data_IF_456111917106
#
_entry.id   IF_456111917106
#
_cell.length_a   1.000
_cell.length_b   1.000
_cell.length_c   1.000
_cell.angle_alpha   90.00
_cell.angle_beta   90.00
_cell.angle_gamma   90.00
#
_symmetry.space_group_name_H-M   'P 1'
#
loop_
_entity.id
_entity.type
_entity.pdbx_description
1 polymer ?
#
# COMPACT_ATOMS: atom_id res chain seq x y z
N UNK A 1 -25.50 27.43 -18.85
CA UNK A 1 -25.96 27.59 -17.89
C UNK A 1 -24.37 26.56 -17.11
N UNK A 2 -24.01 27.42 -16.07
CA UNK A 2 -22.54 26.70 -14.87
C UNK A 2 -23.30 26.83 -14.05
N UNK A 3 -23.59 25.87 -13.38
CA UNK A 3 -24.28 25.81 -11.55
C UNK A 3 -23.34 25.72 -11.03
N UNK A 4 -23.07 26.85 -10.17
CA UNK A 4 -21.86 26.48 -9.19
C UNK A 4 -22.63 27.16 -7.86
N UNK A 5 -22.28 25.51 -6.43
CA UNK A 5 -23.08 25.82 -5.52
C UNK A 5 -22.18 27.29 -4.53
N UNK A 6 -23.24 27.93 -3.70
CA UNK A 6 -23.09 29.08 -3.01
C UNK A 6 -21.45 28.94 -2.09
N UNK A 7 -20.55 29.66 -2.51
CA UNK A 7 -19.26 29.28 -1.63
C UNK A 7 -18.60 28.35 -1.97
N UNK A 8 -18.23 27.87 -3.44
CA UNK A 8 -17.22 27.18 -3.47
C UNK A 8 -16.75 27.80 -5.44
N UNK A 9 -15.90 28.23 -5.79
CA UNK A 9 -15.13 28.98 -6.68
C UNK A 9 -15.91 28.20 -8.11
N UNK A 10 -15.38 26.57 -7.83
CA UNK A 10 -15.63 25.53 -9.03
C UNK A 10 -15.99 24.20 -8.41
N UNK A 11 -17.32 23.95 -7.97
CA UNK A 11 -17.43 22.08 -7.50
C UNK A 11 -17.22 21.69 -8.87
N UNK A 12 -16.36 20.60 -8.86
CA UNK A 12 -16.27 19.88 -10.46
C UNK A 12 -17.44 18.87 -9.98
N UNK A 13 -18.31 18.96 -11.18
CA UNK A 13 -19.39 18.51 -11.59
C UNK A 13 -20.10 17.18 -11.05
N UNK A 14 -18.02 16.80 -11.45
CA UNK A 14 -18.15 14.82 -11.87
C UNK A 14 -17.70 14.60 -9.79
N UNK A 15 -17.39 15.78 -9.28
CA UNK A 15 -17.18 15.72 -7.73
C UNK A 15 -18.46 15.51 -6.94
N UNK A 16 -19.45 16.34 -7.50
CA UNK A 16 -20.86 16.22 -7.35
C UNK A 16 -21.56 15.54 -7.42
N UNK A 17 -21.38 14.81 -8.30
CA UNK A 17 -22.03 13.54 -8.85
C UNK A 17 -21.71 12.34 -8.18
N UNK A 18 -20.27 11.80 -7.86
CA UNK A 18 -19.31 11.19 -7.49
C UNK A 18 -19.99 11.24 -5.89
N UNK A 19 -19.69 12.17 -5.20
CA UNK A 19 -20.75 12.07 -3.68
C UNK A 19 -22.27 12.13 -3.33
N UNK A 20 -22.84 12.56 -4.43
CA UNK A 20 -24.20 12.04 -4.38
C UNK A 20 -24.52 10.47 -4.90
N UNK A 21 -23.69 9.93 -5.79
CA UNK A 21 -23.86 8.43 -5.83
C UNK A 21 -23.51 7.31 -4.40
N UNK A 22 -22.38 8.22 -3.70
CA UNK A 22 -22.25 7.44 -2.63
C UNK A 22 -23.19 7.75 -1.33
N UNK A 23 -24.24 8.62 -1.96
CA UNK A 23 -25.29 8.52 -1.08
C UNK A 23 -25.99 7.64 -0.81
N UNK A 24 -26.34 7.22 -2.30
CA UNK A 24 -27.49 6.76 -3.00
C UNK A 24 -27.87 4.85 -2.45
N UNK A 25 -28.77 3.91 -2.65
CA UNK A 25 -29.15 2.90 -2.05
C UNK A 25 -28.17 1.92 -2.19
N UNK A 26 -26.98 1.90 -3.67
CA UNK A 26 -26.02 1.15 -3.48
C UNK A 26 -24.81 1.09 -2.43
N UNK A 27 -24.67 2.11 -2.07
CA UNK A 27 -23.93 2.50 -0.65
C UNK A 27 -24.32 2.49 0.52
N UNK A 28 -24.75 3.92 0.63
CA UNK A 28 -24.41 4.81 2.02
C UNK A 28 -26.27 4.40 2.54
N UNK A 29 -27.17 4.31 1.50
CA UNK A 29 -28.51 4.77 1.52
C UNK A 29 -29.05 5.87 2.33
N UNK A 30 -28.63 6.73 2.18
CA UNK A 30 -28.96 8.16 2.76
C UNK A 30 -29.90 8.94 2.13
N UNK A 31 -29.54 9.24 1.10
CA UNK A 31 -30.70 9.88 0.24
C UNK A 31 -30.70 8.64 -0.90
N UNK A 32 -32.11 9.46 -1.94
CA UNK A 32 -32.69 8.64 -3.02
C UNK A 32 -32.83 9.48 -3.93
N UNK A 33 -32.81 9.24 -5.09
CA UNK A 33 -33.21 10.45 -6.44
C UNK A 33 -32.16 10.49 -7.77
N UNK A 34 -32.39 11.47 -8.42
CA UNK A 34 -31.74 11.41 -9.61
C UNK A 34 -31.30 13.06 -10.16
N UNK A 35 -30.72 13.23 -10.88
CA UNK A 35 -30.03 14.78 -11.57
C UNK A 35 -31.55 15.42 -11.86
N UNK A 36 -32.17 14.66 -12.67
CA UNK A 36 -33.44 14.55 -13.24
C UNK A 36 -34.69 15.11 -11.97
N UNK A 37 -34.91 14.45 -11.10
CA UNK A 37 -36.07 14.68 -10.03
C UNK A 37 -34.99 15.08 -8.61
N UNK A 38 -34.33 15.48 -8.68
CA UNK A 38 -33.55 16.12 -7.19
C UNK A 38 -33.47 14.80 -6.35
N UNK A 39 -32.57 15.18 -5.07
CA UNK A 39 -32.43 14.05 -4.16
C UNK A 39 -33.06 14.53 -3.02
N UNK A 40 -33.75 12.92 -2.22
CA UNK A 40 -34.55 13.39 -0.93
C UNK A 40 -33.71 12.81 0.32
N UNK A 41 -33.77 12.74 1.67
CA UNK A 41 -32.74 11.84 2.59
C UNK A 41 -33.86 11.11 2.39
N UNK A 42 -33.43 9.61 2.93
CA UNK A 42 -33.95 8.31 3.49
C UNK A 42 -34.29 8.70 5.31
N UNK A 43 -34.98 7.98 5.61
CA UNK A 43 -35.12 8.10 7.18
C UNK A 43 -33.92 7.64 7.66
N UNK A 44 -33.04 6.81 7.25
CA UNK A 44 -31.41 6.56 7.39
C UNK A 44 -30.61 8.11 7.55
N UNK A 45 -30.56 8.37 6.53
CA UNK A 45 -29.96 9.73 5.93
C UNK A 45 -30.53 11.07 6.98
N UNK A 46 -31.80 11.00 7.03
CA UNK A 46 -32.24 11.89 8.01
C UNK A 46 -31.67 11.88 9.45
N UNK A 47 -31.29 11.00 10.48
CA UNK A 47 -30.49 10.78 11.67
C UNK A 47 -29.47 10.84 11.23
N UNK A 48 -28.82 10.42 10.20
CA UNK A 48 -27.25 10.48 10.44
C UNK A 48 -27.19 12.54 10.49
N UNK A 49 -27.81 13.14 9.27
CA UNK A 49 -27.60 14.27 9.63
C UNK A 49 -28.20 15.04 10.71
N UNK A 50 -29.11 14.47 11.66
CA UNK A 50 -29.08 14.65 12.99
C UNK A 50 -27.97 14.50 13.60
N UNK A 51 -27.02 13.35 13.75
CA UNK A 51 -26.08 13.25 14.72
C UNK A 51 -24.56 13.91 13.88
N UNK A 52 -24.32 13.96 13.11
CA UNK A 52 -23.62 15.05 12.10
C UNK A 52 -24.33 16.71 12.69
N UNK A 53 -25.34 17.05 12.76
CA UNK A 53 -25.50 18.36 12.98
C UNK A 53 -25.28 18.97 14.49
N UNK A 54 -25.38 17.91 15.38
CA UNK A 54 -25.24 17.75 16.90
C UNK A 54 -23.82 17.57 17.16
N UNK A 55 -23.19 16.65 16.78
CA UNK A 55 -21.36 16.41 16.81
C UNK A 55 -21.02 18.20 16.28
N UNK A 56 -20.95 18.83 15.28
CA UNK A 56 -20.63 20.14 14.65
C UNK A 56 -21.25 21.09 15.60
N UNK A 57 -22.43 20.80 16.31
CA UNK A 57 -22.51 21.88 17.38
C UNK A 57 -22.13 22.01 18.55
N UNK A 58 -22.09 20.93 18.94
CA UNK A 58 -21.14 20.28 20.26
C UNK A 58 -19.71 20.61 19.95
N UNK A 59 -18.68 20.86 19.45
CA UNK A 59 -17.85 21.56 19.57
C UNK A 59 -16.64 20.54 19.78
N UNK A 60 -16.91 19.71 20.29
CA UNK A 60 -16.48 18.37 20.37
C UNK A 60 -15.91 17.97 18.86
N UNK A 61 -14.68 18.12 18.17
CA UNK A 61 -14.01 17.92 17.53
C UNK A 61 -13.01 16.87 18.79
N UNK A 62 -13.50 15.54 18.67
CA UNK A 62 -12.22 14.54 18.64
C UNK A 62 -11.43 14.48 17.25
N UNK A 63 -10.21 14.89 17.74
CA UNK A 63 -9.29 14.64 16.88
C UNK A 63 -9.42 13.51 16.07
N UNK A 64 -9.99 13.15 15.08
CA UNK A 64 -10.14 11.96 13.69
C UNK A 64 -8.42 12.22 13.44
N UNK A 65 -7.92 11.45 14.36
CA UNK A 65 -6.50 10.96 13.97
C UNK A 65 -6.66 10.37 12.88
N UNK A 66 -6.41 10.55 11.39
CA UNK A 66 -6.19 10.10 10.10
C UNK A 66 -5.40 9.31 10.77
N UNK A 67 -5.44 8.02 10.29
CA UNK A 67 -4.44 6.93 10.43
C UNK A 67 -3.75 6.83 9.50
N UNK A 68 -2.23 7.39 10.16
CA UNK A 68 -1.00 8.01 9.16
C UNK A 68 -1.10 6.83 7.71
N UNK A 69 -1.51 7.43 6.77
CA UNK A 69 -1.19 6.41 6.07
C UNK A 69 0.41 6.42 6.14
N UNK A 70 0.51 4.84 6.89
CA UNK A 70 1.92 4.64 6.09
C UNK A 70 2.38 4.34 4.63
N UNK A 71 2.61 5.82 4.56
CA UNK A 71 2.83 6.12 3.02
C UNK A 71 3.86 5.39 2.62
N UNK A 72 3.63 4.65 1.77
CA UNK A 72 4.35 3.48 0.96
C UNK A 72 5.50 4.69 0.74
N UNK A 73 6.78 4.58 1.45
CA UNK A 73 7.68 5.54 1.73
C UNK A 73 8.53 4.23 1.23
N UNK A 74 9.28 3.79 0.44
CA UNK A 74 10.38 3.17 -0.29
C UNK A 74 11.20 3.08 0.98
N UNK A 75 11.78 2.34 1.97
CA UNK A 75 12.62 2.17 3.19
C UNK A 75 13.84 1.20 2.42
N UNK A 76 14.86 2.19 2.01
CA UNK A 76 16.18 1.03 2.07
C UNK A 76 16.25 0.16 2.75
N UNK A 77 16.36 1.42 3.67
CA UNK A 77 17.50 0.36 5.10
C UNK A 77 16.14 -0.95 6.00
N UNK A 78 15.01 -0.42 5.48
CA UNK A 78 13.99 -1.92 5.64
C UNK A 78 13.76 -2.96 4.58
N UNK A 79 14.22 -2.84 3.62
CA UNK A 79 14.51 -3.65 2.43
C UNK A 79 15.59 -4.91 2.92
N UNK A 80 16.85 -4.24 3.39
CA UNK A 80 18.15 -4.81 3.59
C UNK A 80 17.32 -5.37 5.33
N UNK A 81 16.87 -4.99 5.81
CA UNK A 81 16.51 -5.57 7.61
C UNK A 81 15.35 -6.79 7.30
N UNK A 82 14.29 -6.98 6.20
CA UNK A 82 13.59 -7.83 6.04
C UNK A 82 14.35 -9.33 5.54
N UNK A 83 15.31 -8.68 4.81
CA UNK A 83 16.30 -9.70 4.20
C UNK A 83 16.58 -10.73 5.03
N UNK A 84 17.13 -9.65 6.37
CA UNK A 84 17.80 -10.11 7.49
C UNK A 84 17.02 -11.10 8.49
N UNK A 85 16.04 -11.13 8.12
CA UNK A 85 14.92 -11.61 8.73
C UNK A 85 14.52 -13.07 8.69
N UNK A 86 14.99 -13.19 7.36
CA UNK A 86 14.79 -14.61 6.88
C UNK A 86 15.06 -15.18 6.74
N UNK A 87 14.60 -16.62 7.10
CA UNK A 87 15.51 -18.24 7.91
C UNK A 87 16.61 -18.85 7.12
N UNK A 88 16.36 -17.80 5.28
CA UNK A 88 17.69 -18.13 4.76
C UNK A 88 18.99 -17.76 5.10
N UNK A 89 18.66 -16.21 5.31
CA UNK A 89 19.91 -15.15 6.01
C UNK A 89 20.17 -16.29 7.14
N UNK A 90 19.53 -16.01 8.41
CA UNK A 90 19.75 -16.85 9.78
C UNK A 90 20.40 -18.31 9.21
N UNK A 91 20.29 -19.39 8.62
CA UNK A 91 21.09 -20.01 7.96
C UNK A 91 22.33 -19.65 7.56
N UNK A 92 22.50 -18.72 6.52
CA UNK A 92 23.58 -18.22 5.83
C UNK A 92 24.94 -17.62 6.86
N UNK A 93 24.17 -16.76 7.92
CA UNK A 93 25.14 -16.54 8.97
C UNK A 93 25.67 -17.16 10.05
N UNK A 94 25.10 -19.01 10.06
CA UNK A 94 25.37 -19.66 11.20
C UNK A 94 26.29 -20.63 10.30
N UNK A 95 25.86 -21.03 9.51
CA UNK A 95 26.41 -22.65 8.33
C UNK A 95 27.00 -22.08 7.03
N UNK A 96 27.00 -20.88 6.61
CA UNK A 96 27.53 -20.59 5.60
C UNK A 96 27.02 -20.55 4.11
N UNK A 97 27.29 -21.04 2.95
CA UNK A 97 26.52 -20.84 2.19
C UNK A 97 25.91 -22.39 1.39
N UNK A 98 26.46 -23.43 2.57
CA UNK A 98 26.30 -25.25 1.83
C UNK A 98 24.82 -25.22 1.91
N UNK A 99 23.73 -24.26 2.74
CA UNK A 99 22.64 -24.93 2.97
C UNK A 99 21.66 -24.20 2.20
N UNK A 100 22.08 -23.03 1.11
CA UNK A 100 21.05 -22.34 0.45
C UNK A 100 20.56 -23.08 -0.88
N UNK A 101 19.39 -23.09 -0.56
CA UNK A 101 18.72 -23.82 -2.05
C UNK A 101 17.80 -22.62 -2.51
N UNK A 102 17.50 -22.86 -3.45
CA UNK A 102 16.69 -22.71 -4.76
C UNK A 102 15.47 -22.29 -4.11
N UNK A 103 14.32 -22.37 -3.55
CA UNK A 103 13.54 -22.30 -2.72
C UNK A 103 13.84 -20.63 -1.73
N UNK A 104 15.39 -20.70 -1.15
CA UNK A 104 15.55 -19.43 -0.28
C UNK A 104 15.65 -18.51 -1.34
N UNK A 105 16.10 -18.47 -2.71
CA UNK A 105 16.08 -17.37 -3.16
C UNK A 105 14.51 -16.80 -3.64
N UNK A 106 13.66 -17.82 -3.61
CA UNK A 106 12.45 -17.35 -3.99
C UNK A 106 11.72 -16.45 -2.87
N UNK A 107 11.94 -17.21 -1.37
CA UNK A 107 11.43 -16.90 -0.29
C UNK A 107 11.75 -15.34 -0.08
N UNK A 108 13.62 -15.07 0.00
CA UNK A 108 14.35 -13.91 0.27
C UNK A 108 14.27 -12.98 -0.65
N UNK A 109 13.59 -13.52 -2.03
CA UNK A 109 13.36 -11.66 -2.79
C UNK A 109 11.84 -11.63 -2.84
N UNK A 110 11.28 -12.17 -2.33
CA UNK A 110 9.87 -12.17 -2.10
C UNK A 110 9.21 -12.66 -3.61
N UNK A 111 10.08 -13.57 -4.55
CA UNK A 111 9.50 -13.90 -5.70
C UNK A 111 8.66 -15.18 -6.18
N UNK A 112 8.20 -15.55 -7.20
CA UNK A 112 7.77 -16.99 -7.49
C UNK A 112 8.33 -17.67 -9.21
N UNK A 113 8.49 -19.11 -8.68
CA UNK A 113 8.49 -19.57 -9.53
C UNK A 113 8.43 -19.11 -10.81
N UNK A 114 7.47 -18.73 -11.17
CA UNK A 114 7.10 -18.06 -12.19
C UNK A 114 7.60 -16.50 -12.78
N UNK A 115 7.95 -15.80 -11.70
CA UNK A 115 9.01 -14.44 -11.95
C UNK A 115 9.76 -14.45 -13.02
N UNK A 116 9.76 -13.46 -14.06
CA UNK A 116 10.63 -13.42 -15.00
C UNK A 116 11.92 -13.30 -14.25
N UNK A 117 13.19 -13.97 -14.95
CA UNK A 117 14.42 -14.14 -15.07
C UNK A 117 15.04 -12.71 -14.93
N UNK A 118 14.84 -11.56 -15.46
CA UNK A 118 14.82 -10.00 -15.54
C UNK A 118 14.69 -9.63 -14.14
N UNK A 119 13.22 -9.85 -14.08
CA UNK A 119 13.19 -9.13 -12.65
C UNK A 119 13.62 -9.35 -11.47
N UNK A 120 14.45 -10.63 -11.54
CA UNK A 120 14.75 -11.63 -10.27
C UNK A 120 16.13 -10.34 -10.01
N UNK A 121 17.03 -10.87 -11.36
CA UNK A 121 18.01 -10.32 -11.94
C UNK A 121 17.84 -8.36 -11.24
N UNK A 122 17.17 -7.63 -11.61
CA UNK A 122 16.72 -6.48 -11.09
C UNK A 122 17.02 -6.29 -10.02
N UNK A 123 16.22 -7.16 -8.97
CA UNK A 123 15.94 -7.17 -7.80
C UNK A 123 17.08 -7.37 -7.27
N UNK A 124 18.12 -8.06 -7.37
CA UNK A 124 19.57 -8.50 -6.72
C UNK A 124 20.69 -7.07 -6.90
N UNK A 125 20.23 -6.85 -8.02
CA UNK A 125 20.95 -5.16 -8.16
C UNK A 125 20.93 -4.35 -7.43
N UNK A 126 18.90 -3.97 -7.30
CA UNK A 126 18.55 -3.24 -6.19
C UNK A 126 19.12 -3.51 -4.73
N UNK A 127 19.02 -4.25 -4.73
CA UNK A 127 19.29 -5.10 -3.04
C UNK A 127 20.79 -5.02 -2.76
N UNK A 128 21.95 -5.63 -3.39
CA UNK A 128 23.21 -4.68 -3.64
C UNK A 128 23.50 -3.55 -3.82
N UNK A 129 23.12 -2.59 -4.29
CA UNK A 129 23.40 -1.13 -4.00
C UNK A 129 22.78 -0.66 -3.11
N UNK A 130 21.75 -0.96 -2.77
CA UNK A 130 21.42 -0.72 -1.06
C UNK A 130 22.20 -1.20 -0.12
N UNK A 131 22.76 -2.71 0.17
CA UNK A 131 23.57 -3.24 1.13
C UNK A 131 24.98 -2.30 0.90
N UNK A 132 25.33 -2.40 -0.09
CA UNK A 132 26.70 -1.17 -0.06
C UNK A 132 26.70 0.32 -0.27
N UNK A 133 25.62 0.68 -0.24
CA UNK A 133 25.20 2.60 0.73
C UNK A 133 25.14 1.63 1.79
N UNK A 134 24.59 1.30 2.32
CA UNK A 134 24.65 0.60 4.08
C UNK A 134 26.10 0.10 4.63
N UNK A 135 27.02 -0.14 3.24
CA UNK A 135 28.29 -0.92 4.22
C UNK A 135 27.95 -2.07 5.04
N UNK A 136 27.00 -2.64 4.49
CA UNK A 136 26.55 -3.63 4.86
C UNK A 136 26.96 -5.33 4.41
N UNK A 137 28.05 -5.78 4.52
CA UNK A 137 29.33 -6.86 3.99
C UNK A 137 28.21 -7.98 4.16
N UNK A 138 28.00 -8.40 5.05
CA UNK A 138 27.13 -9.70 5.61
C UNK A 138 26.13 -9.76 4.49
N UNK A 139 25.30 -8.95 4.16
CA UNK A 139 24.36 -8.75 2.99
C UNK A 139 24.72 -9.10 2.04
N UNK A 140 25.82 -8.31 1.44
CA UNK A 140 26.13 -8.61 0.11
C UNK A 140 26.78 -9.87 -0.04
N UNK A 141 27.32 -10.39 1.09
CA UNK A 141 27.88 -11.64 0.81
C UNK A 141 26.70 -12.89 0.88
N UNK A 142 25.58 -12.24 1.51
CA UNK A 142 24.11 -13.53 1.40
C UNK A 142 23.79 -13.18 0.04
N UNK A 143 23.92 -11.72 -0.55
CA UNK A 143 23.24 -11.84 -2.16
C UNK A 143 24.13 -12.36 -2.97
N UNK A 144 25.62 -12.40 -3.08
CA UNK A 144 25.66 -13.23 -3.83
C UNK A 144 25.53 -14.46 -3.66
N UNK A 145 25.87 -15.53 -2.69
CA UNK A 145 25.81 -16.66 -2.40
C UNK A 145 24.10 -16.76 -2.73
N UNK A 146 22.91 -16.44 -2.52
CA UNK A 146 21.81 -16.28 -3.41
C UNK A 146 22.05 -16.48 -4.63
N UNK A 147 22.62 -15.37 -5.31
CA UNK A 147 22.58 -15.17 -7.32
C UNK A 147 23.35 -16.39 -7.45
N UNK A 148 24.64 -16.96 -6.49
CA UNK A 148 25.14 -18.42 -7.31
C UNK A 148 23.72 -19.19 -7.31
N UNK A 149 23.65 -19.79 -6.30
CA UNK A 149 22.09 -20.73 -6.56
C UNK A 149 21.50 -21.06 -7.47
N UNK A 150 20.75 -19.04 -7.91
CA UNK A 150 19.89 -18.79 -9.21
C UNK A 150 20.55 -19.17 -9.90
N UNK A 151 21.72 -18.81 -10.34
CA UNK A 151 22.67 -19.14 -11.50
C UNK A 151 22.78 -20.64 -11.81
N UNK A 152 23.46 -21.64 -11.13
CA UNK A 152 23.78 -22.89 -10.94
C UNK A 152 22.86 -23.59 -11.49
N UNK A 153 21.40 -23.26 -10.85
CA UNK A 153 20.09 -24.64 -10.89
C UNK A 153 19.60 -24.03 -12.32
N UNK A 154 20.05 -22.99 -13.39
CA UNK A 154 19.73 -22.40 -14.45
C UNK A 154 20.69 -23.55 -15.97
N UNK A 155 21.59 -24.32 -15.14
CA UNK A 155 22.81 -24.92 -15.86
C UNK A 155 21.77 -26.28 -16.48
#
# INVERSE_FOLDING_TARGET
>A
MKFALRGYDHPDSNRVNRALLQLGPKYRNWAVGSTGTGFSLTPLGEAILREAGQRVAGGAREPFAKPESAGYTWDPAGEISDLKKTEAYERFSDAGTARLSIDDVWHALGAFRYTPKEAIRERFVSLKSIAAAAGDTDALAFLDALRKQFEQKQK
#
